data_IF_131727914437
#
_entry.id   IF_131727914437
#
_cell.length_a   1.000
_cell.length_b   1.000
_cell.length_c   1.000
_cell.angle_alpha   90.00
_cell.angle_beta   90.00
_cell.angle_gamma   90.00
#
_symmetry.space_group_name_H-M   'P 1'
#
loop_
_entity.id
_entity.type
_entity.pdbx_description
1 polymer ?
#
# COMPACT_ATOMS: atom_id res chain seq x y z
N UNK A 1 23.41 -49.21 -6.25
CA UNK A 1 21.69 -49.40 -6.27
C UNK A 1 21.18 -48.31 -5.63
N UNK A 2 21.31 -47.12 -6.64
CA UNK A 2 20.96 -45.10 -6.43
C UNK A 2 19.29 -45.62 -6.36
N UNK A 3 18.83 -44.62 -5.09
CA UNK A 3 17.22 -44.64 -5.36
C UNK A 3 16.71 -43.05 -6.01
N UNK A 4 15.88 -43.56 -7.35
CA UNK A 4 15.34 -42.56 -8.12
C UNK A 4 14.29 -41.75 -7.43
N UNK A 5 13.86 -41.63 -6.61
CA UNK A 5 12.70 -41.59 -6.02
C UNK A 5 12.74 -40.04 -5.09
N UNK A 6 13.46 -39.39 -4.97
CA UNK A 6 13.72 -38.42 -4.04
C UNK A 6 13.16 -37.45 -5.21
N UNK A 7 11.75 -36.74 -4.91
CA UNK A 7 11.06 -35.31 -5.81
C UNK A 7 12.67 -34.31 -5.37
N UNK A 8 13.55 -33.85 -6.18
CA UNK A 8 14.42 -33.24 -6.05
C UNK A 8 13.49 -31.77 -5.83
N UNK A 9 12.85 -31.02 -4.34
CA UNK A 9 12.25 -30.01 -3.92
C UNK A 9 12.77 -29.23 -4.72
N UNK A 10 12.90 -28.47 -5.88
CA UNK A 10 13.06 -27.28 -6.42
C UNK A 10 13.62 -26.25 -5.99
N UNK A 11 14.60 -25.64 -6.14
CA UNK A 11 14.92 -24.38 -5.02
C UNK A 11 14.08 -23.44 -4.59
N UNK A 12 12.80 -23.68 -5.61
CA UNK A 12 11.77 -22.68 -5.41
C UNK A 12 11.17 -23.40 -4.04
N UNK A 13 10.94 -24.77 -3.71
CA UNK A 13 9.99 -25.50 -2.75
C UNK A 13 11.08 -25.35 -1.44
N UNK A 14 12.27 -25.33 -1.68
CA UNK A 14 13.03 -25.19 -0.25
C UNK A 14 13.18 -23.76 0.19
N UNK A 15 12.62 -22.49 -0.73
CA UNK A 15 12.62 -21.50 -0.62
C UNK A 15 11.62 -21.30 0.08
N UNK A 16 10.18 -22.17 0.13
CA UNK A 16 8.79 -21.66 0.21
C UNK A 16 8.33 -22.91 1.31
N UNK A 17 9.22 -23.60 1.88
CA UNK A 17 9.49 -24.21 3.22
C UNK A 17 9.24 -23.93 4.10
N UNK A 18 8.41 -22.74 4.42
CA UNK A 18 7.93 -22.12 5.49
C UNK A 18 7.46 -23.11 7.24
N UNK A 19 7.95 -22.84 7.95
CA UNK A 19 7.55 -23.19 9.34
C UNK A 19 5.76 -23.00 9.32
N UNK A 20 4.67 -23.49 9.96
CA UNK A 20 3.54 -23.05 10.21
C UNK A 20 3.68 -21.88 11.27
N UNK A 21 4.17 -21.71 11.99
CA UNK A 21 4.78 -20.54 12.49
C UNK A 21 4.66 -19.19 11.49
N UNK A 22 5.51 -19.42 10.94
CA UNK A 22 6.03 -18.47 10.03
C UNK A 22 4.79 -17.84 9.27
N UNK A 23 4.20 -18.63 8.71
CA UNK A 23 3.05 -18.23 7.90
C UNK A 23 1.45 -17.54 8.68
N UNK A 24 1.48 -17.95 10.06
CA UNK A 24 0.89 -17.64 10.93
C UNK A 24 1.41 -15.90 11.16
N UNK A 25 2.62 -15.49 11.39
CA UNK A 25 3.46 -14.49 11.78
C UNK A 25 3.35 -13.50 10.32
N UNK A 26 3.35 -14.04 9.19
CA UNK A 26 2.82 -13.23 7.85
C UNK A 26 1.49 -13.19 7.68
N UNK A 27 0.47 -14.03 8.09
CA UNK A 27 -0.74 -13.42 7.85
C UNK A 27 -1.54 -12.26 8.73
N UNK A 28 -0.82 -12.22 10.49
CA UNK A 28 -1.17 -11.11 10.81
C UNK A 28 -0.12 -10.08 10.70
N UNK A 29 0.87 -10.23 10.81
CA UNK A 29 1.44 -8.56 9.82
C UNK A 29 0.79 -8.17 8.93
N UNK A 30 0.56 -8.96 7.94
CA UNK A 30 -0.29 -8.76 6.90
C UNK A 30 -1.47 -7.61 7.14
N UNK A 31 -2.66 -8.46 7.83
CA UNK A 31 -3.89 -8.08 8.63
C UNK A 31 -3.55 -6.59 9.38
N UNK A 32 -2.55 -6.65 10.15
CA UNK A 32 -1.92 -5.52 10.61
C UNK A 32 -1.99 -4.07 9.59
N UNK A 33 -1.20 -4.56 9.05
CA UNK A 33 -0.60 -3.40 8.11
C UNK A 33 -1.80 -3.04 6.69
N UNK A 34 -2.94 -3.84 6.46
CA UNK A 34 -3.90 -3.76 6.06
C UNK A 34 -4.58 -2.62 6.71
N UNK A 35 -4.56 -2.57 7.66
CA UNK A 35 -5.62 -1.92 8.99
C UNK A 35 -4.95 -0.75 8.99
N UNK A 36 -3.74 -0.93 8.98
CA UNK A 36 -2.96 0.73 9.12
C UNK A 36 -3.50 1.64 7.52
N UNK A 37 -2.96 0.69 6.65
CA UNK A 37 -3.34 1.56 4.97
C UNK A 37 -4.54 1.97 5.12
N UNK A 38 -5.48 1.22 5.76
CA UNK A 38 -6.97 1.64 5.78
C UNK A 38 -6.88 3.03 6.20
N UNK A 39 -6.06 2.56 7.71
CA UNK A 39 -6.84 4.03 8.60
C UNK A 39 -5.44 5.24 7.99
N UNK A 40 -4.91 5.00 7.49
CA UNK A 40 -4.06 6.50 6.47
C UNK A 40 -4.98 7.01 5.35
N UNK A 41 -5.43 5.82 4.70
CA UNK A 41 -6.12 6.82 3.80
C UNK A 41 -7.44 6.90 4.36
N UNK A 42 -8.23 6.53 5.14
CA UNK A 42 -9.40 7.37 5.90
C UNK A 42 -8.56 8.33 6.44
N UNK A 43 -7.79 8.85 7.04
CA UNK A 43 -7.55 10.13 7.37
C UNK A 43 -6.90 11.09 6.38
N UNK A 44 -6.63 10.43 5.82
CA UNK A 44 -6.19 11.46 4.06
C UNK A 44 -7.13 12.06 3.78
N UNK A 45 -8.35 11.18 3.77
CA UNK A 45 -9.73 11.54 3.41
C UNK A 45 -10.59 12.67 4.21
N UNK A 46 -10.19 12.31 5.56
CA UNK A 46 -10.73 13.01 6.49
C UNK A 46 -10.39 14.36 7.01
N UNK A 47 -8.92 14.76 6.34
CA UNK A 47 -8.32 15.87 6.56
C UNK A 47 -8.39 16.57 5.18
N UNK A 48 -8.58 16.36 4.01
CA UNK A 48 -8.66 16.47 2.82
C UNK A 48 -10.01 16.86 2.64
N UNK A 49 -11.71 16.53 3.09
CA UNK A 49 -12.42 16.60 3.48
C UNK A 49 -13.22 17.90 3.61
N UNK A 50 -12.32 18.40 4.40
CA UNK A 50 -12.54 20.31 4.74
C UNK A 50 -11.88 21.39 3.86
N UNK A 51 -11.88 20.91 2.34
CA UNK A 51 -11.64 22.05 1.51
C UNK A 51 -11.06 21.44 0.29
N UNK A 52 -10.20 20.42 0.15
CA UNK A 52 -9.44 20.07 -0.71
C UNK A 52 -9.98 19.29 -1.41
N UNK A 53 -10.91 18.06 -1.35
CA UNK A 53 -11.26 16.95 -1.77
C UNK A 53 -12.87 17.72 -2.87
N UNK A 54 -13.47 18.48 -1.94
CA UNK A 54 -14.64 18.97 -1.88
C UNK A 54 -15.16 20.09 -2.67
N UNK A 55 -14.14 21.20 -2.48
CA UNK A 55 -14.65 22.28 -3.79
C UNK A 55 -14.96 22.16 -5.06
N UNK A 56 -13.98 21.05 -5.73
CA UNK A 56 -14.28 20.84 -6.75
C UNK A 56 -15.65 19.65 -7.10
N UNK A 57 -15.87 19.43 -6.45
CA UNK A 57 -17.13 18.49 -6.20
C UNK A 57 -18.38 19.24 -6.05
N UNK A 58 -18.29 20.41 -5.23
CA UNK A 58 -19.84 21.88 -4.99
C UNK A 58 -19.71 22.34 -5.90
N UNK A 59 -18.82 22.44 -6.54
CA UNK A 59 -19.04 23.65 -8.13
C UNK A 59 -18.78 24.71 -7.23
N UNK A 60 -18.11 25.20 -5.94
CA UNK A 60 -17.76 26.38 -5.39
C UNK A 60 -16.62 27.19 -5.75
N UNK A 61 -16.44 28.39 -6.39
CA UNK A 61 -15.54 28.77 -6.73
C UNK A 61 -15.32 29.72 -5.79
N UNK A 62 -14.59 29.20 -4.73
CA UNK A 62 -13.64 29.79 -3.35
C UNK A 62 -12.33 30.21 -3.62
N UNK A 63 -12.24 30.68 -3.69
CA UNK A 63 -10.26 31.23 -3.62
C UNK A 63 -9.32 29.68 -3.76
N UNK A 64 -8.99 29.10 -4.32
CA UNK A 64 -8.29 27.88 -4.57
C UNK A 64 -6.77 27.81 -3.45
N UNK A 65 -7.12 27.20 -2.40
CA UNK A 65 -6.31 27.27 -1.02
C UNK A 65 -5.22 27.18 -1.88
N UNK A 66 -3.66 27.71 -2.01
CA UNK A 66 -2.54 27.83 -2.18
C UNK A 66 -1.69 26.12 -1.49
N UNK A 67 -2.27 25.69 -0.74
CA UNK A 67 -1.55 25.06 0.98
C UNK A 67 -2.36 23.62 -0.29
N UNK A 68 -3.67 23.91 -0.87
CA UNK A 68 -4.34 22.30 -1.27
C UNK A 68 -3.54 21.77 -2.36
N UNK A 69 -3.24 22.56 -3.03
CA UNK A 69 -2.43 22.70 -4.63
C UNK A 69 -1.42 21.15 -4.32
N UNK A 70 -0.91 21.12 -2.83
CA UNK A 70 0.38 20.29 -2.96
C UNK A 70 0.04 19.29 -1.96
N UNK A 71 -1.65 19.24 -0.93
CA UNK A 71 -1.18 18.44 -0.27
C UNK A 71 -1.90 16.82 -0.79
N UNK A 72 -2.79 17.06 -2.01
CA UNK A 72 -2.59 15.54 -2.93
C UNK A 72 -1.60 14.82 -3.51
N UNK A 73 -1.18 15.59 -3.64
CA UNK A 73 0.94 15.54 -4.07
C UNK A 73 1.24 14.71 -2.97
N UNK A 74 1.73 15.84 -1.90
CA UNK A 74 2.69 15.54 -0.82
C UNK A 74 1.70 13.61 -0.05
N UNK A 75 0.24 13.31 -0.64
CA UNK A 75 -0.52 12.30 0.12
C UNK A 75 0.09 10.71 -0.80
N UNK A 76 -0.01 11.40 -1.90
CA UNK A 76 0.35 10.16 -2.79
C UNK A 76 1.89 10.30 -2.95
N UNK A 77 2.59 10.95 -2.84
CA UNK A 77 4.62 10.63 -2.59
C UNK A 77 4.65 9.77 -1.21
N UNK A 78 3.52 10.31 -0.15
CA UNK A 78 3.70 9.71 1.28
C UNK A 78 3.61 7.86 1.11
N UNK A 79 2.07 7.86 0.45
CA UNK A 79 1.85 6.50 0.17
C UNK A 79 2.81 5.84 -0.44
N UNK A 80 3.60 6.25 -1.66
CA UNK A 80 4.61 5.80 -2.27
C UNK A 80 5.79 5.46 -1.49
N UNK A 81 6.14 6.23 -0.61
CA UNK A 81 7.15 6.02 0.62
C UNK A 81 7.05 4.96 1.28
N UNK A 82 6.06 4.86 2.31
CA UNK A 82 5.38 4.03 2.81
C UNK A 82 5.18 2.76 2.08
N UNK A 83 4.98 2.39 1.21
CA UNK A 83 4.91 1.41 0.28
C UNK A 83 6.76 0.76 0.03
N UNK A 84 7.34 1.32 -0.46
CA UNK A 84 9.02 1.00 -0.70
C UNK A 84 9.40 0.84 0.60
N UNK A 85 9.00 1.45 1.47
CA UNK A 85 9.58 0.84 2.79
C UNK A 85 8.78 -0.54 3.35
N UNK A 86 7.53 -0.48 3.53
CA UNK A 86 6.83 -1.56 3.37
C UNK A 86 7.11 -3.12 3.16
N UNK A 87 7.09 -3.15 1.74
CA UNK A 87 7.80 -3.70 0.29
C UNK A 87 9.19 -3.78 1.01
N UNK A 88 9.42 -3.15 0.94
CA UNK A 88 11.80 -3.72 0.94
C UNK A 88 11.64 -4.31 2.43
N UNK A 89 11.25 -3.95 3.07
CA UNK A 89 11.24 -4.51 5.00
C UNK A 89 10.44 -6.00 4.85
N UNK A 90 9.03 -6.37 3.89
CA UNK A 90 8.70 -7.53 3.85
C UNK A 90 9.58 -8.58 2.96
N UNK A 91 10.10 -7.66 1.87
CA UNK A 91 11.22 -8.83 0.98
C UNK A 91 12.19 -9.10 1.93
N UNK A 92 12.75 -7.96 2.65
CA UNK A 92 14.22 -8.36 3.38
C UNK A 92 13.43 -9.87 4.75
N UNK A 93 12.70 -9.72 4.82
CA UNK A 93 12.23 -10.26 6.10
C UNK A 93 11.47 -11.85 5.06
N UNK A 94 11.27 -12.29 3.82
CA UNK A 94 10.94 -12.98 3.00
C UNK A 94 9.40 -13.09 2.99
N UNK A 95 8.98 -12.26 3.51
CA UNK A 95 7.08 -12.45 3.65
C UNK A 95 6.11 -11.80 2.58
N UNK A 96 6.14 -12.79 1.78
CA UNK A 96 6.14 -12.71 0.55
C UNK A 96 4.17 -11.58 0.14
N UNK A 97 3.51 -12.38 1.06
CA UNK A 97 2.22 -12.10 1.24
C UNK A 97 2.27 -10.63 1.51
N UNK A 98 2.77 -10.82 2.43
CA UNK A 98 3.28 -8.94 3.10
C UNK A 98 3.59 -7.92 2.24
N UNK A 99 4.88 -8.84 1.59
CA UNK A 99 5.40 -7.53 0.39
C UNK A 99 4.72 -7.68 -0.97
N UNK A 100 3.32 -8.46 -1.54
CA UNK A 100 2.55 -8.41 -2.70
C UNK A 100 1.05 -7.53 -2.08
N UNK A 101 0.57 -7.86 -0.84
CA UNK A 101 -0.29 -7.28 -0.27
C UNK A 101 -0.08 -5.35 -0.17
N UNK A 102 0.81 -5.11 0.39
CA UNK A 102 1.38 -3.94 0.64
C UNK A 102 1.41 -3.43 -0.54
N UNK A 103 2.41 -4.08 -2.21
CA UNK A 103 2.01 -3.25 -3.30
C UNK A 103 0.86 -2.96 -3.72
N UNK A 104 0.12 -4.16 -3.74
CA UNK A 104 -1.04 -3.71 -4.22
C UNK A 104 -1.95 -2.85 -3.33
N UNK A 105 -2.05 -2.65 -2.21
CA UNK A 105 -3.19 -1.47 -1.25
C UNK A 105 -2.68 -0.07 -1.40
N UNK A 106 -0.92 0.01 -1.41
CA UNK A 106 -0.94 1.57 -1.49
C UNK A 106 -0.69 1.78 -2.66
N UNK A 107 -0.04 1.04 -4.02
CA UNK A 107 -0.50 1.60 -5.18
C UNK A 107 -1.64 1.59 -5.40
N UNK A 108 -2.83 0.63 -5.09
CA UNK A 108 -4.24 1.36 -5.57
C UNK A 108 -4.61 2.64 -4.81
N UNK A 109 -4.39 2.31 -3.58
CA UNK A 109 -4.86 3.52 -2.78
C UNK A 109 -4.17 5.11 -3.04
N UNK A 110 -2.82 5.35 -3.65
CA UNK A 110 -2.16 5.63 -4.21
C UNK A 110 -2.94 6.38 -5.70
N UNK A 111 -3.05 5.51 -6.18
CA UNK A 111 -3.70 5.68 -7.77
C UNK A 111 -5.17 5.87 -7.32
N UNK A 112 -5.52 5.70 -6.60
CA UNK A 112 -7.02 6.32 -5.79
C UNK A 112 -7.26 7.71 -5.56
N UNK A 113 -6.52 8.27 -5.07
CA UNK A 113 -5.89 9.41 -4.31
C UNK A 113 -5.78 10.48 -5.60
N UNK A 114 -4.69 9.74 -6.41
CA UNK A 114 -4.47 10.83 -7.58
C UNK A 114 -4.97 11.13 -8.24
N UNK A 115 -6.74 9.96 -8.69
CA UNK A 115 -7.58 10.19 -9.14
C UNK A 115 -8.78 11.55 -8.93
N UNK A 116 -8.55 11.62 -7.64
CA UNK A 116 -9.46 12.48 -6.93
C UNK A 116 -9.05 14.23 -7.61
N UNK A 117 -10.21 14.63 -7.93
CA UNK A 117 -10.35 15.70 -8.93
C UNK A 117 -9.40 17.03 -9.08
N UNK A 118 -9.03 17.03 -8.24
CA UNK A 118 -7.94 18.26 -7.94
C UNK A 118 -6.60 17.94 -8.75
N UNK A 119 -6.26 17.10 -9.10
CA UNK A 119 -5.20 16.70 -9.61
C UNK A 119 -5.13 17.45 -11.23
N UNK A 120 -6.49 17.44 -11.97
CA UNK A 120 -6.76 17.81 -13.29
C UNK A 120 -7.56 18.90 -13.17
N UNK A 121 -7.81 20.10 -12.80
CA UNK A 121 -8.12 21.38 -12.97
C UNK A 121 -7.26 22.44 -12.65
N UNK A 122 -6.29 22.80 -13.72
CA UNK A 122 -5.78 23.68 -13.46
C UNK A 122 -6.22 25.38 -13.60
#
# INVERSE_FOLDING_TARGET
MTDPDTPAVGFVGRVLRRSPEHRRTDGVLCALLVGLDVLFVAAILALGGDGVFTEGWMGYPGPADSTALSYQYDCVMFLCRVEAVTVALAIACRLWTTAVTQLVVLTSAAAFIASLSTYWNP
#
